data_IF_837591368970
#
_entry.id   IF_837591368970
#
_cell.length_a   1.000
_cell.length_b   1.000
_cell.length_c   1.000
_cell.angle_alpha   90.00
_cell.angle_beta   90.00
_cell.angle_gamma   90.00
#
_symmetry.space_group_name_H-M   'P 1'
#
loop_
_entity.id
_entity.type
_entity.pdbx_description
1 polymer ?
#
# COMPACT_ATOMS: atom_id res chain seq x y z
N UNK A 1 -16.72 -18.84 -13.65
CA UNK A 1 -16.21 -18.85 -12.21
C UNK A 1 -16.04 -18.06 -11.26
N UNK A 2 -16.06 -17.67 -10.71
CA UNK A 2 -16.09 -15.97 -9.18
C UNK A 2 -15.03 -16.37 -8.98
N UNK A 3 -14.21 -15.37 -9.44
CA UNK A 3 -13.06 -15.02 -8.80
C UNK A 3 -12.78 -15.00 -7.50
N UNK A 4 -11.60 -14.88 -6.93
CA UNK A 4 -11.89 -15.21 -5.42
C UNK A 4 -10.76 -13.95 -4.77
N UNK A 5 -12.14 -13.32 -3.95
CA UNK A 5 -12.01 -12.03 -3.26
C UNK A 5 -10.68 -11.96 -2.15
N UNK A 6 -9.75 -11.63 -2.20
CA UNK A 6 -8.42 -11.56 -1.34
C UNK A 6 -8.60 -10.17 -0.37
N UNK A 7 -8.66 -10.79 0.77
CA UNK A 7 -8.91 -9.59 1.77
C UNK A 7 -7.19 -9.60 2.34
N UNK A 8 -6.88 -7.62 2.08
CA UNK A 8 -5.39 -7.42 2.24
C UNK A 8 -5.56 -6.35 3.55
N UNK A 9 -4.68 -6.37 4.54
CA UNK A 9 -4.79 -5.03 5.01
C UNK A 9 -3.31 -4.49 4.86
N UNK A 10 -3.59 -3.27 4.68
CA UNK A 10 -2.58 -2.16 4.37
C UNK A 10 -2.19 -1.33 5.69
N UNK A 11 -0.68 -1.45 5.87
CA UNK A 11 -0.39 -0.76 7.23
C UNK A 11 0.87 0.18 6.53
N UNK A 12 1.09 1.24 7.43
CA UNK A 12 2.01 2.15 6.76
C UNK A 12 1.80 3.76 7.34
N UNK A 13 2.47 4.27 7.77
CA UNK A 13 2.51 6.23 8.00
C UNK A 13 2.10 6.79 6.77
N UNK A 14 1.19 7.91 7.39
CA UNK A 14 0.16 8.34 6.35
C UNK A 14 1.53 9.19 5.36
N UNK A 15 2.86 9.40 5.62
CA UNK A 15 3.70 10.40 5.39
C UNK A 15 4.43 9.09 4.06
N UNK A 16 4.46 8.10 4.60
CA UNK A 16 4.93 6.44 3.45
C UNK A 16 4.69 7.02 1.94
N UNK A 17 3.15 7.31 2.28
CA UNK A 17 3.17 7.16 0.40
C UNK A 17 1.86 6.25 0.19
N UNK A 18 1.36 5.68 1.40
CA UNK A 18 0.40 4.65 1.66
C UNK A 18 -1.10 5.38 0.90
N UNK A 19 -1.59 6.26 0.45
CA UNK A 19 -2.42 6.91 -0.33
C UNK A 19 -1.89 7.01 -1.61
N UNK A 20 -0.84 7.52 -1.83
CA UNK A 20 0.14 7.43 -3.04
C UNK A 20 -0.16 5.98 -3.84
N UNK A 21 0.33 5.20 -3.40
CA UNK A 21 0.39 3.47 -3.64
C UNK A 21 -0.82 3.00 -3.69
N UNK A 22 -2.21 3.12 -2.99
CA UNK A 22 -3.35 2.51 -3.23
C UNK A 22 -3.92 3.35 -4.34
N UNK A 23 -3.94 4.87 -4.52
CA UNK A 23 -4.49 5.42 -5.91
C UNK A 23 -3.85 5.09 -7.33
N UNK A 24 -2.41 4.42 -6.92
CA UNK A 24 -1.56 4.25 -8.15
C UNK A 24 -2.29 2.58 -8.23
N UNK A 25 -2.34 1.96 -7.63
CA UNK A 25 -3.03 0.60 -7.32
C UNK A 25 -4.48 1.10 -8.23
N UNK A 26 -5.67 1.52 -7.57
CA UNK A 26 -6.88 1.85 -8.24
C UNK A 26 -6.60 1.90 -9.58
N UNK A 27 -5.61 3.20 -10.07
CA UNK A 27 -5.18 3.53 -11.42
C UNK A 27 -4.83 2.66 -12.26
N UNK A 28 -3.53 1.76 -12.08
CA UNK A 28 -3.10 1.29 -12.75
C UNK A 28 -3.91 -0.48 -12.91
N UNK A 29 -5.14 -0.74 -12.33
CA UNK A 29 -5.80 -1.92 -12.53
C UNK A 29 -7.17 -1.55 -13.23
N UNK A 30 -7.59 -0.50 -13.88
CA UNK A 30 -8.65 -0.01 -14.10
C UNK A 30 -9.68 0.49 -13.25
N UNK A 31 -9.78 0.11 -11.71
CA UNK A 31 -10.53 -0.33 -11.19
C UNK A 31 -11.25 1.29 -10.65
N UNK A 32 -10.99 2.37 -10.86
CA UNK A 32 -11.24 3.81 -11.05
C UNK A 32 -12.74 4.42 -11.82
N UNK A 33 -14.05 4.45 -11.19
CA UNK A 33 -15.02 4.88 -12.26
C UNK A 33 -14.54 5.57 -13.15
N UNK A 34 -15.32 5.21 -14.29
CA UNK A 34 -14.59 5.90 -15.76
C UNK A 34 -14.53 7.31 -15.80
N UNK A 35 -13.77 8.07 -16.28
CA UNK A 35 -13.15 9.52 -16.19
C UNK A 35 -12.69 10.25 -14.79
N UNK A 36 -13.13 9.39 -13.71
CA UNK A 36 -12.72 9.94 -12.35
C UNK A 36 -10.94 10.20 -12.49
N UNK A 37 -10.08 9.45 -13.30
CA UNK A 37 -8.75 9.88 -13.31
C UNK A 37 -8.49 11.67 -13.90
N UNK A 38 -9.23 11.61 -15.16
CA UNK A 38 -9.12 12.66 -15.64
C UNK A 38 -9.85 14.18 -15.26
N UNK A 39 -10.81 13.71 -14.17
CA UNK A 39 -11.74 14.74 -13.88
C UNK A 39 -10.78 15.29 -12.56
N UNK A 40 -10.12 14.17 -12.03
CA UNK A 40 -9.09 14.97 -10.70
C UNK A 40 -8.44 15.73 -11.32
N UNK A 41 -7.72 15.51 -12.18
CA UNK A 41 -6.82 16.06 -12.95
C UNK A 41 -6.96 17.13 -13.40
N UNK A 42 -8.18 17.20 -14.25
CA UNK A 42 -8.98 18.90 -14.22
C UNK A 42 -8.98 19.81 -13.28
N UNK A 43 -9.48 18.89 -11.92
CA UNK A 43 -9.93 19.96 -11.17
C UNK A 43 -8.48 20.16 -10.34
N UNK A 44 -7.16 19.82 -10.39
CA UNK A 44 -6.01 20.13 -9.94
C UNK A 44 -5.56 21.28 -10.54
N UNK A 45 -5.81 21.18 -12.04
CA UNK A 45 -5.37 22.16 -13.06
C UNK A 45 -6.19 23.42 -12.65
N UNK A 46 -7.41 23.19 -12.57
CA UNK A 46 -8.25 24.24 -12.27
C UNK A 46 -8.00 25.38 -11.39
N UNK A 47 -7.34 24.13 -10.12
CA UNK A 47 -6.56 24.78 -8.73
C UNK A 47 -5.71 25.12 -8.43
N UNK A 48 -4.90 25.43 -9.54
CA UNK A 48 -3.05 24.81 -10.11
C UNK A 48 -2.18 24.61 -9.11
N UNK A 49 -2.91 23.06 -8.46
CA UNK A 49 -1.83 22.43 -7.79
C UNK A 49 -1.12 21.47 -9.17
N UNK A 50 -0.36 20.48 -8.56
CA UNK A 50 0.24 19.67 -8.99
C UNK A 50 -0.51 18.25 -8.74
N UNK A 51 -1.08 17.83 -9.76
CA UNK A 51 -1.89 16.00 -9.55
C UNK A 51 -0.70 15.01 -9.36
N UNK A 52 -1.59 14.88 -7.91
CA UNK A 52 -0.94 13.26 -7.35
C UNK A 52 -1.82 12.25 -7.29
N UNK A 53 -1.22 11.02 -7.20
CA UNK A 53 -2.33 9.50 -6.78
C UNK A 53 -3.05 9.86 -5.51
N UNK A 54 -2.44 10.45 -4.29
CA UNK A 54 -2.93 10.59 -3.21
C UNK A 54 -4.56 11.50 -3.01
N UNK A 55 -4.74 12.14 -4.15
CA UNK A 55 -6.24 12.84 -4.16
C UNK A 55 -6.74 11.97 -4.60
N UNK A 56 -6.86 11.48 -5.67
CA UNK A 56 -7.80 10.51 -5.86
C UNK A 56 -8.26 9.56 -5.02
N UNK A 57 -7.69 9.09 -3.99
CA UNK A 57 -8.18 8.55 -2.42
C UNK A 57 -9.01 9.33 -1.93
N UNK A 58 -8.13 10.75 -1.60
CA UNK A 58 -9.58 12.03 -1.35
C UNK A 58 -10.23 12.27 -1.69
N UNK A 59 -10.41 12.59 -2.89
CA UNK A 59 -11.53 12.38 -4.02
C UNK A 59 -12.94 11.11 -3.38
N UNK A 60 -12.44 10.57 -3.83
CA UNK A 60 -13.31 8.91 -3.38
C UNK A 60 -13.56 8.95 -2.18
N UNK A 61 -13.04 9.31 -0.85
CA UNK A 61 -13.76 9.18 0.43
C UNK A 61 -14.33 10.48 0.58
N UNK A 62 -14.74 11.20 -0.26
CA UNK A 62 -15.43 12.45 -0.14
C UNK A 62 -16.54 12.42 -0.55
N UNK A 63 -16.85 11.85 -1.73
CA UNK A 63 -17.86 11.18 -2.47
C UNK A 63 -18.75 10.15 -1.51
N UNK A 64 -17.82 9.23 -0.62
CA UNK A 64 -18.55 8.17 0.09
C UNK A 64 -19.25 8.94 1.59
N UNK A 65 -18.40 9.97 2.29
CA UNK A 65 -18.81 10.75 3.16
C UNK A 65 -20.26 11.59 2.79
N UNK A 66 -20.75 11.86 1.85
CA UNK A 66 -21.88 12.91 1.39
C UNK A 66 -22.88 11.65 1.08
N UNK A 67 -22.96 9.99 1.13
CA UNK A 67 -23.95 9.58 0.77
C UNK A 67 -24.16 8.59 1.54
N UNK A 68 -23.52 8.02 2.71
CA UNK A 68 -23.82 6.58 3.65
C UNK A 68 -22.43 6.35 4.22
N UNK A 69 -23.06 6.47 5.34
CA UNK A 69 -21.87 5.91 6.63
C UNK A 69 -21.35 4.53 6.59
N UNK A 70 -20.39 4.89 5.89
CA UNK A 70 -19.20 3.54 5.86
C UNK A 70 -18.69 3.53 6.41
N UNK A 71 -18.52 2.39 7.82
CA UNK A 71 -17.56 2.47 8.57
C UNK A 71 -16.09 2.00 8.42
N UNK A 72 -15.94 1.82 7.20
CA UNK A 72 -14.91 0.87 6.87
C UNK A 72 -14.07 1.87 5.50
N UNK A 73 -12.86 1.85 5.93
CA UNK A 73 -12.12 2.47 4.62
C UNK A 73 -12.00 1.18 4.16
N UNK A 74 -12.60 0.31 3.23
CA UNK A 74 -12.61 -0.56 2.29
C UNK A 74 -12.07 -0.29 1.10
N UNK A 75 -11.12 -0.29 0.53
CA UNK A 75 -11.53 0.00 -1.16
C UNK A 75 -10.95 -1.44 -2.04
N UNK A 76 -11.95 -1.39 -2.87
CA UNK A 76 -12.15 -2.56 -4.06
C UNK A 76 -11.42 -2.46 -5.06
N UNK A 77 -10.26 -2.94 -5.56
CA UNK A 77 -9.42 -2.94 -6.83
C UNK A 77 -9.42 -4.83 -7.46
N UNK A 78 -8.95 -4.52 -8.69
CA UNK A 78 -9.34 -6.02 -9.33
C UNK A 78 -8.08 -5.90 -9.88
N UNK A 79 -7.20 -7.34 -10.69
CA UNK A 79 -6.42 -7.52 -11.49
C UNK A 79 -7.51 -8.53 -12.42
N UNK A 80 -6.72 -9.04 -13.47
CA UNK A 80 -7.30 -10.10 -14.18
C UNK A 80 -7.34 -11.48 -13.45
N UNK A 81 -6.43 -11.40 -12.78
CA UNK A 81 -6.73 -12.99 -11.79
C UNK A 81 -7.79 -12.77 -10.68
N UNK A 82 -7.74 -11.93 -9.95
CA UNK A 82 -8.25 -11.73 -8.56
C UNK A 82 -8.73 -10.11 -8.20
N UNK A 83 -9.65 -10.14 -7.28
CA UNK A 83 -10.71 -9.03 -6.88
C UNK A 83 -9.93 -9.21 -5.60
N UNK A 84 -9.62 -7.83 -5.12
CA UNK A 84 -9.04 -7.58 -3.77
C UNK A 84 -10.04 -6.54 -2.90
N UNK A 85 -9.94 -6.54 -1.44
CA UNK A 85 -10.30 -5.31 -0.86
C UNK A 85 -9.24 -4.91 -0.17
N UNK A 86 -9.02 -3.76 -0.30
CA UNK A 86 -7.79 -3.44 1.17
C UNK A 86 -8.46 -2.64 2.06
N UNK A 87 -8.06 -3.61 3.48
CA UNK A 87 -8.14 -2.57 4.52
C UNK A 87 -7.52 -1.67 5.02
N UNK A 88 -7.72 -0.44 5.01
CA UNK A 88 -6.81 0.37 5.46
C UNK A 88 -6.82 0.66 6.75
N UNK A 89 -5.27 0.57 7.14
CA UNK A 89 -5.12 0.77 9.03
C UNK A 89 -4.42 2.12 9.32
N UNK A 90 -5.71 3.46 9.56
CA UNK A 90 -5.11 4.43 9.72
C UNK A 90 -4.46 4.29 11.75
N UNK A 91 -3.54 4.78 11.95
CA UNK A 91 -2.75 4.30 12.94
C UNK A 91 -3.91 5.05 14.72
N UNK A 92 -4.88 4.72 14.35
CA UNK A 92 -5.80 5.91 15.52
C UNK A 92 -7.22 4.49 16.70
N UNK A 93 -7.27 4.54 17.56
CA UNK A 93 -8.40 3.82 18.36
C UNK A 93 -9.38 3.13 18.03
N UNK A 94 -9.97 3.85 16.90
CA UNK A 94 -11.04 3.13 16.00
C UNK A 94 -10.33 2.39 14.96
N UNK A 95 -9.29 2.09 14.63
CA UNK A 95 -8.73 1.25 13.87
C UNK A 95 -9.01 -0.47 14.32
N UNK A 96 -8.24 -0.03 15.76
CA UNK A 96 -8.58 -1.15 16.56
C UNK A 96 -9.83 -1.80 16.86
N UNK A 97 -10.85 -1.03 16.62
CA UNK A 97 -12.10 -1.90 17.03
C UNK A 97 -12.58 -2.31 15.50
N UNK A 98 -12.35 -1.31 14.85
CA UNK A 98 -12.66 -1.78 13.14
C UNK A 98 -11.87 -3.33 12.90
N UNK A 99 -10.53 -3.11 13.05
CA UNK A 99 -9.87 -4.25 12.59
C UNK A 99 -10.15 -5.51 13.58
N UNK A 100 -10.74 -5.93 14.47
CA UNK A 100 -11.28 -6.49 15.00
C UNK A 100 -12.61 -7.86 14.33
N UNK A 101 -12.87 -6.83 13.27
CA UNK A 101 -14.07 -7.11 12.84
C UNK A 101 -13.77 -7.80 11.54
N UNK A 102 -12.71 -6.87 10.66
CA UNK A 102 -12.85 -6.74 9.53
C UNK A 102 -11.03 -7.82 9.45
N UNK A 103 -10.20 -7.48 9.87
CA UNK A 103 -8.81 -8.13 9.83
C UNK A 103 -9.00 -9.76 10.22
N UNK A 104 -9.85 -10.10 11.34
CA UNK A 104 -9.91 -11.66 11.41
C UNK A 104 -10.24 -12.11 9.94
N UNK A 105 -10.51 -11.61 8.79
CA UNK A 105 -10.74 -12.20 7.75
C UNK A 105 -9.63 -12.19 6.71
N UNK A 106 -8.54 -11.13 7.03
CA UNK A 106 -7.42 -10.72 5.96
C UNK A 106 -6.64 -12.02 5.98
N UNK A 107 -5.80 -12.22 5.13
CA UNK A 107 -5.77 -13.60 4.25
C UNK A 107 -3.91 -12.59 4.36
N UNK A 108 -3.48 -11.54 3.91
CA UNK A 108 -1.99 -10.73 3.84
C UNK A 108 -1.98 -9.20 4.22
N UNK A 109 -0.91 -9.12 4.64
CA UNK A 109 -0.63 -7.71 4.78
C UNK A 109 0.42 -6.53 3.94
N UNK A 110 0.29 -5.65 3.23
CA UNK A 110 1.32 -4.82 3.27
C UNK A 110 1.68 -4.23 3.98
N UNK A 111 2.73 -3.95 4.25
CA UNK A 111 3.48 -2.84 4.91
C UNK A 111 4.46 -2.13 4.53
N UNK A 112 4.59 -0.74 4.55
CA UNK A 112 4.96 0.40 3.86
C UNK A 112 5.87 0.83 4.79
N UNK A 113 7.51 1.19 3.96
CA UNK A 113 8.37 1.84 4.76
C UNK A 113 8.91 2.55 3.69
N UNK A 114 9.11 4.19 4.21
CA UNK A 114 9.94 4.52 3.34
C UNK A 114 11.68 5.17 3.25
N UNK A 115 12.09 4.75 2.28
CA UNK A 115 13.33 4.18 2.00
C UNK A 115 14.47 5.40 2.57
N UNK A 116 13.79 6.54 2.54
CA UNK A 116 14.23 7.72 2.85
C UNK A 116 14.49 7.72 4.23
N UNK A 117 13.43 7.69 5.00
CA UNK A 117 13.71 7.73 6.81
C UNK A 117 14.32 6.44 7.49
N UNK A 118 13.96 5.36 6.41
CA UNK A 118 14.29 3.50 6.69
C UNK A 118 13.30 3.45 8.14
N UNK A 119 13.80 2.37 8.47
CA UNK A 119 12.85 1.53 9.74
C UNK A 119 13.29 2.31 10.84
N UNK A 120 11.65 3.04 11.36
CA UNK A 120 11.69 3.92 12.17
C UNK A 120 10.79 3.02 13.75
N UNK A 121 10.51 4.04 14.69
CA UNK A 121 9.67 3.22 15.37
C UNK A 121 7.82 3.10 15.11
N UNK A 122 7.31 3.64 14.42
CA UNK A 122 6.46 3.59 13.73
C UNK A 122 5.98 2.21 13.32
N UNK A 123 7.39 1.96 12.01
CA UNK A 123 7.05 0.85 11.70
C UNK A 123 7.27 -0.34 12.37
N UNK A 124 8.21 -0.32 13.72
CA UNK A 124 8.07 -1.34 14.42
C UNK A 124 6.61 -1.41 15.29
N UNK A 125 5.70 -0.22 15.69
CA UNK A 125 4.46 -0.11 16.22
C UNK A 125 3.65 -0.71 14.89
N UNK A 126 3.93 -0.58 13.54
CA UNK A 126 2.62 -1.19 12.73
C UNK A 126 3.50 -2.44 12.67
N UNK A 127 4.50 -3.29 12.45
CA UNK A 127 4.41 -4.57 12.63
C UNK A 127 4.37 -5.84 13.93
N UNK A 128 4.38 -4.64 15.09
CA UNK A 128 3.30 -4.96 16.32
C UNK A 128 1.59 -5.28 16.27
N UNK A 129 1.39 -4.39 15.49
CA UNK A 129 0.03 -4.44 15.13
C UNK A 129 -0.23 -5.97 13.92
N UNK A 130 0.34 -5.83 13.28
CA UNK A 130 0.45 -7.52 12.21
C UNK A 130 0.22 -8.95 13.35
N UNK A 131 1.26 -8.48 14.22
CA UNK A 131 1.23 -9.78 15.33
C UNK A 131 -0.05 -9.77 16.12
N UNK A 132 -0.28 -9.50 16.48
CA UNK A 132 -1.19 -8.86 17.60
C UNK A 132 -2.86 -9.20 16.45
N UNK A 133 -2.75 -9.09 15.16
CA UNK A 133 -4.40 -9.72 14.69
C UNK A 133 -3.54 -11.15 13.74
N UNK A 134 -2.12 -11.54 13.97
CA UNK A 134 -2.10 -13.45 13.58
C UNK A 134 -1.96 -12.94 12.32
N UNK A 135 -1.53 -12.00 11.63
CA UNK A 135 -1.43 -11.69 10.12
C UNK A 135 0.13 -12.19 9.67
N UNK A 136 0.47 -13.32 9.49
CA UNK A 136 2.26 -13.97 8.76
C UNK A 136 2.09 -13.92 7.53
N UNK A 137 1.40 -13.60 6.91
CA UNK A 137 1.74 -13.32 5.44
C UNK A 137 1.83 -11.88 5.43
N UNK A 138 3.07 -11.54 5.32
CA UNK A 138 3.34 -10.23 5.24
C UNK A 138 4.40 -9.86 4.76
N UNK A 139 4.14 -8.77 3.06
CA UNK A 139 4.59 -8.11 2.31
C UNK A 139 5.23 -7.13 2.14
N UNK A 140 6.78 -6.65 2.42
CA UNK A 140 7.33 -5.26 3.02
C UNK A 140 7.28 -4.32 1.73
N UNK A 141 6.77 -3.40 1.31
CA UNK A 141 6.89 -2.28 0.16
C UNK A 141 7.66 -0.94 0.58
N UNK A 142 8.70 -1.04 0.24
CA UNK A 142 9.95 0.11 0.70
C UNK A 142 9.53 0.81 -0.35
N UNK A 143 8.82 2.14 -0.33
CA UNK A 143 8.21 3.13 -0.84
C UNK A 143 9.16 4.47 -1.13
N UNK A 144 9.01 5.57 -2.16
CA UNK A 144 10.08 6.51 -2.22
C UNK A 144 11.57 6.21 -2.53
N UNK A 145 11.79 5.06 -3.15
CA UNK A 145 13.32 4.39 -3.61
C UNK A 145 14.04 5.37 -4.50
N UNK A 146 12.98 6.28 -5.04
CA UNK A 146 13.22 7.42 -5.98
C UNK A 146 14.14 8.51 -5.19
N UNK A 147 13.83 8.65 -3.76
CA UNK A 147 14.33 10.09 -3.24
C UNK A 147 15.95 9.17 -2.56
N UNK A 148 16.33 8.06 -2.64
CA UNK A 148 17.40 8.15 -2.48
C UNK A 148 18.24 7.18 -4.04
N UNK A 149 18.07 7.94 -5.10
CA UNK A 149 18.56 7.76 -6.41
C UNK A 149 18.58 6.24 -6.38
N UNK A 150 17.40 5.26 -6.19
CA UNK A 150 17.19 3.63 -6.58
C UNK A 150 18.47 2.98 -6.12
N UNK A 151 19.21 4.10 -5.02
CA UNK A 151 20.39 2.68 -4.39
C UNK A 151 20.06 1.36 -3.97
N UNK A 152 20.41 0.31 -4.50
CA UNK A 152 20.04 -0.84 -3.93
C UNK A 152 20.79 -1.60 -2.48
N UNK A 153 22.05 -0.88 -1.82
CA UNK A 153 22.39 -0.59 -0.84
C UNK A 153 21.48 -0.19 0.76
N UNK A 154 20.81 0.91 0.05
CA UNK A 154 19.61 1.30 0.97
C UNK A 154 18.61 0.40 1.51
N UNK A 155 18.04 -0.06 -0.03
CA UNK A 155 17.25 -1.31 0.21
C UNK A 155 17.42 -2.58 0.72
N UNK A 156 18.33 -2.84 0.73
CA UNK A 156 19.22 -4.35 1.44
C UNK A 156 19.38 -4.16 2.94
N UNK A 157 20.20 -2.88 2.92
CA UNK A 157 20.43 -2.32 4.49
C UNK A 157 18.65 -2.61 5.53
N UNK A 158 17.57 -2.01 4.66
CA UNK A 158 16.47 -1.82 5.53
C UNK A 158 15.47 -3.35 5.35
N UNK A 159 15.46 -3.95 4.16
CA UNK A 159 15.61 -5.52 4.55
C UNK A 159 15.73 -6.61 5.67
N UNK A 160 17.19 -5.85 5.65
CA UNK A 160 17.80 -7.02 6.80
C UNK A 160 17.55 -6.47 7.71
N UNK A 161 17.76 -5.00 8.29
CA UNK A 161 17.25 -4.71 9.64
C UNK A 161 15.34 -4.90 10.06
N UNK A 162 14.45 -4.73 9.25
CA UNK A 162 13.39 -4.96 9.40
C UNK A 162 13.00 -6.59 9.15
N UNK A 163 13.39 -7.20 8.44
CA UNK A 163 13.62 -8.65 8.28
C UNK A 163 14.13 -9.09 9.69
N UNK A 164 14.89 -8.51 10.51
CA UNK A 164 15.66 -9.30 12.02
C UNK A 164 14.36 -8.81 12.90
N UNK A 165 13.75 -7.88 12.91
CA UNK A 165 12.90 -6.80 13.52
C UNK A 165 11.55 -8.43 13.73
N UNK A 166 11.07 -8.24 12.57
CA UNK A 166 10.06 -9.24 12.10
C UNK A 166 10.08 -10.40 12.66
N UNK A 167 11.16 -11.10 12.58
CA UNK A 167 11.76 -12.01 13.00
C UNK A 167 11.32 -12.71 14.66
N UNK A 168 12.16 -11.89 15.04
CA UNK A 168 12.14 -11.61 16.39
C UNK A 168 10.69 -11.37 17.00
N UNK A 169 9.87 -11.61 16.43
CA UNK A 169 8.56 -11.49 16.80
C UNK A 169 7.48 -12.54 16.32
N UNK A 170 8.29 -13.32 15.91
CA UNK A 170 7.96 -14.82 14.44
C UNK A 170 7.29 -14.38 13.29
N UNK A 171 7.26 -13.31 13.08
CA UNK A 171 6.96 -13.32 11.29
C UNK A 171 7.84 -12.81 10.53
N UNK A 172 7.68 -13.78 9.48
CA UNK A 172 8.44 -14.19 8.22
C UNK A 172 8.21 -12.72 7.22
N UNK A 173 8.70 -12.12 7.06
CA UNK A 173 8.30 -11.52 5.72
C UNK A 173 8.48 -12.11 4.34
N UNK A 174 7.50 -12.33 3.22
CA UNK A 174 7.67 -13.05 2.59
C UNK A 174 8.71 -12.25 1.49
N UNK A 175 8.36 -11.32 1.25
CA UNK A 175 9.12 -10.67 0.33
C UNK A 175 9.46 -8.89 0.57
N UNK A 176 10.44 -8.47 0.42
CA UNK A 176 10.82 -7.05 0.15
C UNK A 176 10.35 -6.40 -1.43
N UNK A 177 10.02 -5.59 -1.87
CA UNK A 177 9.54 -4.66 -2.99
C UNK A 177 10.05 -3.71 -2.65
N UNK A 178 11.11 -2.54 -3.51
CA UNK A 178 11.60 -1.11 -4.03
C UNK A 178 10.33 -0.82 -4.98
N UNK A 179 9.80 0.59 -4.33
CA UNK A 179 8.81 0.95 -5.37
C UNK A 179 8.53 2.36 -5.57
N UNK A 180 8.88 3.04 -6.33
CA UNK A 180 8.51 4.94 -6.42
C UNK A 180 7.31 4.94 -6.91
N UNK A 181 5.96 5.12 -5.63
CA UNK A 181 4.66 4.60 -6.26
C UNK A 181 4.56 6.11 -6.96
N UNK A 182 4.91 7.16 -6.37
CA UNK A 182 4.52 8.31 -6.94
C UNK A 182 4.71 8.57 -8.46
N UNK A 183 5.84 7.81 -9.04
CA UNK A 183 6.24 7.83 -10.27
C UNK A 183 5.60 6.81 -11.02
N UNK A 184 5.09 5.53 -10.11
CA UNK A 184 5.12 4.04 -10.93
C UNK A 184 5.61 3.17 -10.90
N UNK A 185 6.95 3.61 -10.30
CA UNK A 185 8.48 2.36 -10.52
C UNK A 185 8.21 1.03 -9.58
N UNK A 186 7.99 -0.23 -10.17
CA UNK A 186 7.85 -1.60 -9.23
C UNK A 186 6.40 -1.86 -9.34
N UNK A 187 5.12 -1.06 -9.61
CA UNK A 187 3.79 -1.23 -9.34
C UNK A 187 3.28 -2.10 -10.17
N UNK A 188 2.60 -1.79 -11.29
CA UNK A 188 2.49 -2.70 -12.39
C UNK A 188 3.27 -3.22 -13.43
N UNK A 189 4.00 -2.38 -13.07
CA UNK A 189 5.39 -2.89 -13.99
C UNK A 189 6.67 -2.58 -13.52
N UNK A 190 7.49 -3.65 -14.03
CA UNK A 190 8.72 -3.69 -13.56
C UNK A 190 9.65 -2.38 -13.78
N UNK A 191 10.69 -1.61 -13.08
CA UNK A 191 11.03 -0.44 -13.49
C UNK A 191 12.58 -0.81 -13.93
N UNK A 192 12.69 -0.11 -14.66
CA UNK A 192 14.24 -0.28 -15.90
C UNK A 192 15.72 0.44 -14.62
N UNK A 193 14.68 1.60 -13.66
CA UNK A 193 16.32 2.48 -12.92
C UNK A 193 16.19 1.02 -11.63
N UNK A 194 15.74 0.21 -11.56
CA UNK A 194 16.25 -1.24 -10.30
C UNK A 194 16.24 -2.24 -11.12
N UNK A 195 17.29 -2.27 -12.08
CA UNK A 195 17.14 -3.86 -12.57
C UNK A 195 17.95 -5.05 -11.39
N UNK A 196 18.61 -4.78 -10.79
CA UNK A 196 18.90 -5.09 -9.46
C UNK A 196 17.94 -6.03 -8.42
N UNK A 197 16.49 -5.32 -8.72
CA UNK A 197 15.36 -5.68 -8.07
C UNK A 197 15.53 -7.28 -8.59
N UNK A 198 15.76 -8.24 -8.62
CA UNK A 198 15.07 -9.48 -9.42
C UNK A 198 13.68 -10.52 -9.06
N UNK A 199 13.12 -9.38 -7.61
CA UNK A 199 11.88 -9.92 -7.57
C UNK A 199 10.24 -9.32 -8.58
N UNK A 200 9.67 -9.63 -7.98
CA UNK A 200 7.89 -9.22 -8.61
C UNK A 200 8.16 -7.74 -8.36
N UNK A 201 6.78 -7.09 -8.96
CA UNK A 201 6.09 -5.79 -8.87
C UNK A 201 5.17 -6.12 -7.61
N UNK A 202 4.66 -5.21 -7.01
CA UNK A 202 3.45 -5.45 -6.25
C UNK A 202 2.35 -5.83 -6.98
N UNK A 203 1.41 -6.05 -8.23
CA UNK A 203 0.62 -6.80 -8.61
C UNK A 203 1.09 -8.21 -9.16
N UNK A 204 2.31 -8.02 -9.62
CA UNK A 204 2.75 -9.54 -9.53
C UNK A 204 2.58 -10.69 -8.68
N UNK A 205 3.43 -9.62 -7.66
CA UNK A 205 3.36 -10.55 -5.65
C UNK A 205 1.98 -10.79 -5.47
N UNK A 206 1.08 -9.80 -5.82
CA UNK A 206 -0.50 -9.97 -5.23
C UNK A 206 -1.47 -10.89 -5.78
N UNK A 207 -0.84 -11.15 -7.26
CA UNK A 207 -1.55 -12.27 -7.95
C UNK A 207 -0.40 -13.69 -7.71
#
# INVERSE_FOLDING_TARGET
PSQELMRLVIVGHVDHGKSTLVGRLLSDTGSLPEGKLQFTKDICDRQGKVFEFAFLLDALEEEQDQGITIDTSQIFFHTDKRHYVIIDAPGHKEFLKNMVTGAASAEGALLLIDAYEGVQEQSRRHGYILKLLGLTQVAVVVNKIDLVDYDPEVFYKIKTEYTEFLTSMGIEPRMFIPVAAKVGENIATQSEKMKWHEGPTVLEMLD
#
